data_IF_598003235612
#
_entry.id   IF_598003235612
#
_cell.length_a   1.000
_cell.length_b   1.000
_cell.length_c   1.000
_cell.angle_alpha   90.00
_cell.angle_beta   90.00
_cell.angle_gamma   90.00
#
_symmetry.space_group_name_H-M   'P 1'
#
loop_
_entity.id
_entity.type
_entity.pdbx_description
1 polymer ?
#
# COMPACT_ATOMS: atom_id res chain seq x y z
N UNK A 1 -20.34 -104.51 16.76
CA UNK A 1 -19.51 -103.84 17.80
C UNK A 1 -19.08 -102.76 17.20
N UNK A 2 -18.68 -101.65 18.19
CA UNK A 2 -18.64 -100.05 17.57
C UNK A 2 -19.69 -99.45 16.82
N UNK A 3 -20.05 -98.57 17.62
CA UNK A 3 -20.59 -97.44 17.03
C UNK A 3 -19.73 -96.28 17.06
N UNK A 4 -19.95 -95.51 16.13
CA UNK A 4 -19.81 -94.27 15.52
C UNK A 4 -20.48 -93.34 15.45
N UNK A 5 -20.61 -92.05 16.76
CA UNK A 5 -21.38 -90.92 17.13
C UNK A 5 -20.84 -89.79 15.53
N UNK A 6 -21.63 -89.53 14.96
CA UNK A 6 -21.23 -88.27 14.32
C UNK A 6 -21.73 -86.71 14.94
N UNK A 7 -20.68 -86.01 15.38
CA UNK A 7 -20.98 -84.60 15.99
C UNK A 7 -21.59 -83.71 14.60
N UNK A 8 -22.83 -83.38 14.80
CA UNK A 8 -23.25 -81.87 14.02
C UNK A 8 -22.94 -80.47 14.83
N UNK A 9 -21.81 -80.25 13.88
CA UNK A 9 -21.48 -79.10 14.38
C UNK A 9 -22.31 -77.63 13.84
N UNK A 10 -22.63 -76.86 14.45
CA UNK A 10 -23.48 -75.66 14.25
C UNK A 10 -22.56 -74.59 14.20
N UNK A 11 -22.94 -74.19 12.76
CA UNK A 11 -22.28 -72.94 12.21
C UNK A 11 -22.78 -71.59 12.54
N UNK A 12 -22.91 -70.79 13.43
CA UNK A 12 -23.60 -69.85 13.75
C UNK A 12 -22.58 -68.63 12.83
N UNK A 13 -23.35 -68.36 11.37
CA UNK A 13 -22.93 -66.80 10.71
C UNK A 13 -23.17 -65.48 11.65
N UNK A 14 -22.00 -65.10 11.91
CA UNK A 14 -21.86 -63.65 12.40
C UNK A 14 -22.04 -62.96 10.79
N UNK A 15 -23.65 -61.99 10.96
CA UNK A 15 -23.65 -60.82 9.83
C UNK A 15 -23.14 -59.83 10.46
N UNK A 16 -21.72 -59.46 10.15
CA UNK A 16 -21.34 -57.71 10.42
C UNK A 16 -22.35 -56.79 9.22
N UNK A 17 -22.84 -55.99 9.77
CA UNK A 17 -23.83 -54.98 9.57
C UNK A 17 -22.62 -53.67 9.79
N UNK A 18 -21.85 -53.22 8.35
CA UNK A 18 -21.39 -52.34 8.23
C UNK A 18 -21.97 -51.32 8.09
N UNK A 19 -22.34 -50.21 9.24
CA UNK A 19 -23.03 -48.88 9.03
C UNK A 19 -22.09 -47.72 8.25
N UNK A 20 -22.93 -48.24 7.47
CA UNK A 20 -21.78 -46.66 6.44
C UNK A 20 -22.60 -45.53 6.78
N UNK A 21 -22.13 -44.38 7.56
CA UNK A 21 -22.20 -43.13 8.38
C UNK A 21 -22.28 -42.35 6.89
N UNK A 22 -22.96 -41.23 6.19
CA UNK A 22 -22.62 -40.14 5.45
C UNK A 22 -21.60 -39.24 6.22
N UNK A 23 -20.15 -39.32 5.42
CA UNK A 23 -19.08 -38.13 5.80
C UNK A 23 -20.22 -36.83 5.22
N UNK A 24 -20.48 -36.27 6.04
CA UNK A 24 -21.12 -34.84 5.78
C UNK A 24 -19.54 -33.83 5.08
N UNK A 25 -19.11 -33.80 4.68
CA UNK A 25 -17.86 -32.60 3.84
C UNK A 25 -18.06 -31.21 5.11
N UNK A 26 -17.18 -31.32 5.78
CA UNK A 26 -17.50 -29.64 6.59
C UNK A 26 -17.50 -28.81 5.24
N UNK A 27 -18.75 -28.09 5.83
CA UNK A 27 -19.19 -26.55 4.68
C UNK A 27 -18.05 -25.84 4.55
N UNK A 28 -17.47 -25.62 3.78
CA UNK A 28 -16.04 -24.44 3.44
C UNK A 28 -16.50 -23.59 4.19
N UNK A 29 -15.71 -22.76 4.85
CA UNK A 29 -15.91 -21.57 5.94
C UNK A 29 -16.01 -20.13 4.84
N UNK A 30 -16.82 -18.71 5.12
CA UNK A 30 -16.99 -18.01 4.19
C UNK A 30 -15.56 -17.51 4.27
N UNK A 31 -15.17 -17.21 2.79
CA UNK A 31 -13.65 -16.49 2.40
C UNK A 31 -14.34 -15.09 3.10
N UNK A 32 -13.46 -14.64 3.96
CA UNK A 32 -13.66 -13.20 4.51
C UNK A 32 -13.37 -12.22 3.72
N UNK A 33 -14.10 -11.30 3.15
CA UNK A 33 -14.18 -10.13 2.28
C UNK A 33 -12.94 -9.26 2.47
N UNK A 34 -12.33 -9.57 1.40
CA UNK A 34 -11.33 -8.48 1.53
C UNK A 34 -11.34 -7.16 1.75
N UNK A 35 -10.18 -6.49 2.34
CA UNK A 35 -10.82 -4.89 2.22
C UNK A 35 -10.59 -3.99 1.03
N UNK A 36 -11.16 -2.99 0.96
CA UNK A 36 -10.90 -2.52 -0.29
C UNK A 36 -9.72 -1.33 -0.11
N UNK A 37 -8.64 -1.76 -1.01
CA UNK A 37 -8.25 -0.29 -1.55
C UNK A 37 -8.21 0.10 -2.44
N UNK A 38 -8.30 1.66 -2.43
CA UNK A 38 -8.86 2.17 -3.20
C UNK A 38 -7.90 3.53 -3.84
N UNK A 39 -7.59 3.19 -5.66
CA UNK A 39 -6.55 4.04 -6.24
C UNK A 39 -7.16 4.72 -6.57
N UNK A 40 -6.73 6.38 -6.21
CA UNK A 40 -7.64 7.21 -6.79
C UNK A 40 -6.54 8.31 -7.55
N UNK A 41 -7.34 8.42 -8.79
CA UNK A 41 -6.57 9.34 -9.54
C UNK A 41 -7.14 10.60 -9.36
N UNK A 42 -8.26 11.02 -8.87
CA UNK A 42 -8.76 12.37 -8.76
C UNK A 42 -8.04 13.90 -8.79
N UNK A 43 -6.58 13.39 -8.58
CA UNK A 43 -5.83 14.65 -8.35
C UNK A 43 -4.49 14.50 -9.81
N UNK A 44 -4.60 13.67 -10.37
CA UNK A 44 -3.98 13.70 -11.64
C UNK A 44 -4.62 14.35 -12.37
N UNK A 45 -4.26 14.53 -13.51
CA UNK A 45 -4.10 15.77 -14.72
C UNK A 45 -4.45 15.23 -16.06
N UNK A 46 -5.51 15.01 -16.40
CA UNK A 46 -5.76 14.49 -17.87
C UNK A 46 -4.53 14.32 -18.82
N UNK A 47 -4.02 13.26 -19.40
CA UNK A 47 -2.74 13.23 -20.34
C UNK A 47 -1.71 12.64 -19.18
N UNK A 48 -1.56 12.77 -17.59
CA UNK A 48 -1.00 11.89 -16.87
C UNK A 48 -0.87 10.50 -17.16
N UNK A 49 0.12 10.22 -18.05
CA UNK A 49 0.50 8.92 -18.12
C UNK A 49 1.53 7.81 -17.34
N UNK A 50 1.84 8.61 -16.12
CA UNK A 50 3.03 8.00 -15.00
C UNK A 50 2.05 7.23 -14.13
N UNK A 51 2.43 6.21 -13.27
CA UNK A 51 1.50 5.66 -12.71
C UNK A 51 -0.08 5.14 -13.38
N UNK A 52 0.05 5.35 -14.58
CA UNK A 52 -1.60 4.80 -14.71
C UNK A 52 -1.76 2.85 -14.45
N UNK A 53 -2.98 2.90 -13.44
CA UNK A 53 -3.29 1.20 -13.09
C UNK A 53 -3.30 0.40 -13.96
N UNK A 54 -3.62 0.48 -15.51
CA UNK A 54 -3.34 -0.52 -16.28
C UNK A 54 -1.76 -0.06 -17.31
N UNK A 55 -1.19 0.52 -16.85
CA UNK A 55 0.43 0.47 -17.57
C UNK A 55 1.11 0.65 -16.30
N UNK A 56 1.78 1.71 -16.04
CA UNK A 56 3.29 1.57 -15.21
C UNK A 56 2.68 0.73 -13.87
N UNK A 57 1.93 1.17 -13.25
CA UNK A 57 1.06 0.58 -11.65
C UNK A 57 0.57 -0.55 -11.90
N UNK A 58 0.26 -1.61 -13.07
CA UNK A 58 -0.24 -2.82 -13.04
C UNK A 58 0.09 -3.71 -12.46
N UNK A 59 1.33 -4.06 -12.45
CA UNK A 59 1.97 -5.21 -11.37
C UNK A 59 1.78 -5.15 -9.96
N UNK A 60 2.44 -3.88 -9.39
CA UNK A 60 1.88 -3.25 -8.35
C UNK A 60 -0.22 -3.95 -7.99
N UNK A 61 -1.04 -3.43 -8.74
CA UNK A 61 -2.29 -3.35 -7.94
C UNK A 61 -2.28 -4.39 -8.44
N UNK A 62 -1.74 -5.79 -9.48
CA UNK A 62 -2.31 -6.70 -9.65
C UNK A 62 -1.84 -7.36 -8.33
N UNK A 63 -0.43 -7.44 -7.74
CA UNK A 63 -0.30 -8.15 -6.43
C UNK A 63 -0.63 -7.68 -5.02
N UNK A 64 -0.89 -5.96 -4.70
CA UNK A 64 -2.16 -6.15 -3.87
C UNK A 64 -3.34 -7.30 -3.72
N UNK A 65 -3.78 -7.28 -5.31
CA UNK A 65 -5.07 -8.07 -5.59
C UNK A 65 -4.59 -9.60 -4.22
N UNK A 66 -3.84 -9.88 -3.54
CA UNK A 66 -3.89 -11.13 -2.82
C UNK A 66 -4.00 -10.65 -1.08
N UNK A 67 -4.00 -9.09 -0.95
CA UNK A 67 -4.68 -9.13 0.56
C UNK A 67 -5.70 -7.88 0.33
N UNK A 68 -6.10 -7.28 -0.92
CA UNK A 68 -6.80 -6.49 -1.01
C UNK A 68 -8.20 -6.40 -2.20
N UNK A 69 -9.43 -6.16 -2.10
CA UNK A 69 -10.14 -5.94 -3.36
C UNK A 69 -9.60 -4.61 -3.95
N UNK A 70 -9.21 -4.59 -4.86
CA UNK A 70 -8.68 -3.21 -5.71
C UNK A 70 -9.26 -2.50 -6.55
N UNK A 71 -9.68 -1.33 -6.06
CA UNK A 71 -10.63 -0.64 -7.14
C UNK A 71 -9.67 0.37 -7.51
N UNK A 72 -10.47 1.40 -8.51
CA UNK A 72 -9.84 2.28 -9.52
C UNK A 72 -10.74 3.41 -9.48
N UNK A 73 -10.59 4.99 -9.12
CA UNK A 73 -11.42 5.66 -9.30
C UNK A 73 -10.62 7.02 -9.51
N UNK A 74 -11.26 8.12 -10.52
CA UNK A 74 -11.14 9.06 -10.83
C UNK A 74 -12.25 10.63 -10.20
N UNK A 75 -12.99 9.92 -9.45
CA UNK A 75 -14.41 10.72 -8.73
C UNK A 75 -13.37 11.56 -7.14
N UNK A 76 -13.66 13.04 -7.18
CA UNK A 76 -13.45 13.11 -6.06
C UNK A 76 -13.87 12.46 -4.60
N UNK A 77 -13.11 12.52 -3.77
CA UNK A 77 -12.83 11.55 -2.91
C UNK A 77 -14.07 12.04 -1.43
N UNK A 78 -15.31 11.92 -2.06
CA UNK A 78 -16.43 11.83 -0.95
C UNK A 78 -17.28 10.92 -0.26
N UNK A 79 -18.00 11.05 0.82
CA UNK A 79 -18.07 10.23 2.08
C UNK A 79 -19.14 8.72 0.90
N UNK A 80 -19.37 8.92 0.06
CA UNK A 80 -20.26 7.75 -0.19
C UNK A 80 -18.96 6.96 -1.03
N UNK A 81 -18.11 7.34 -1.99
CA UNK A 81 -16.97 6.83 -2.38
C UNK A 81 -16.33 5.83 -1.40
N UNK A 82 -15.97 6.80 -0.42
CA UNK A 82 -15.13 6.16 0.89
C UNK A 82 -15.49 5.41 1.79
N UNK A 83 -17.29 4.84 1.54
CA UNK A 83 -17.78 4.54 3.14
C UNK A 83 -16.98 3.23 3.20
N UNK A 84 -16.69 2.07 1.98
CA UNK A 84 -16.36 0.60 2.37
C UNK A 84 -14.88 0.62 2.14
N UNK A 85 -13.81 1.69 1.64
CA UNK A 85 -12.49 2.04 1.38
C UNK A 85 -11.90 1.88 2.87
N UNK A 86 -10.65 0.37 3.15
CA UNK A 86 -10.37 0.27 3.74
C UNK A 86 -8.84 1.50 3.74
N UNK A 87 -8.18 1.51 2.90
CA UNK A 87 -7.14 2.74 2.37
C UNK A 87 -6.92 3.04 1.10
N UNK A 88 -7.20 4.32 0.87
CA UNK A 88 -7.06 5.05 0.21
C UNK A 88 -5.61 5.68 -0.66
N UNK A 89 -5.10 5.03 -2.16
CA UNK A 89 -3.86 5.58 -2.11
C UNK A 89 -3.79 6.62 -3.49
N UNK A 90 -3.15 7.53 -3.40
CA UNK A 90 -2.79 8.78 -4.26
C UNK A 90 -1.50 8.53 -4.79
N UNK A 91 -1.08 8.85 -6.01
CA UNK A 91 0.47 8.64 -6.72
C UNK A 91 0.22 9.75 -7.32
N UNK A 92 1.58 10.69 -6.82
CA UNK A 92 1.94 11.79 -7.88
C UNK A 92 0.70 12.68 -7.95
N UNK A 93 -0.03 13.33 -7.62
CA UNK A 93 -1.27 14.47 -7.66
C UNK A 93 -0.33 15.57 -8.49
N UNK A 94 -0.63 16.37 -9.84
CA UNK A 94 -0.37 16.88 -10.31
C UNK A 94 -0.73 18.52 -10.23
N UNK A 95 0.33 18.99 -10.47
CA UNK A 95 0.38 21.09 -10.03
C UNK A 95 -0.56 21.35 -11.51
N UNK A 96 0.23 21.10 -12.57
CA UNK A 96 0.20 21.89 -13.41
C UNK A 96 -0.01 20.94 -14.81
N UNK A 97 -1.30 21.55 -16.16
CA UNK A 97 -1.89 20.66 -16.94
C UNK A 97 -0.79 19.83 -17.94
N UNK A 98 -1.15 18.69 -18.23
CA UNK A 98 -0.15 18.13 -18.60
C UNK A 98 -0.15 18.36 -20.25
N UNK A 99 0.26 19.04 -21.37
CA UNK A 99 0.33 19.03 -22.87
C UNK A 99 -0.96 20.31 -22.61
N UNK A 100 -1.69 19.94 -23.90
CA UNK A 100 -2.75 20.90 -23.71
C UNK A 100 -3.74 20.51 -22.80
N UNK A 101 -3.93 19.60 -22.25
CA UNK A 101 -4.96 19.13 -21.52
C UNK A 101 -5.54 19.67 -20.48
N UNK A 102 -7.23 19.86 -19.77
CA UNK A 102 -7.40 20.31 -18.55
C UNK A 102 -6.41 20.67 -17.13
N UNK A 103 -6.65 21.62 -17.01
CA UNK A 103 -5.73 21.58 -15.90
C UNK A 103 -6.27 20.70 -14.66
N UNK A 104 -4.94 20.02 -13.57
CA UNK A 104 -5.97 18.91 -12.70
C UNK A 104 -6.62 19.74 -11.84
N UNK A 105 -7.38 18.89 -11.46
CA UNK A 105 -8.02 19.03 -10.03
C UNK A 105 -7.24 19.37 -8.66
N UNK A 106 -6.99 20.44 -7.88
CA UNK A 106 -6.04 20.61 -6.87
C UNK A 106 -7.13 20.39 -5.43
N UNK A 107 -6.91 19.50 -4.39
CA UNK A 107 -6.96 19.90 -3.15
C UNK A 107 -7.82 20.85 -2.61
N UNK A 108 -9.17 20.84 -2.51
CA UNK A 108 -9.90 22.06 -1.96
C UNK A 108 -10.49 21.79 -0.67
N UNK A 109 -11.02 22.86 0.05
CA UNK A 109 -11.55 23.23 1.57
C UNK A 109 -12.22 21.53 1.92
N UNK A 110 -13.41 21.19 1.08
CA UNK A 110 -14.34 20.01 0.95
C UNK A 110 -13.64 18.92 1.42
N UNK A 111 -12.60 18.61 0.20
CA UNK A 111 -11.57 17.39 0.43
C UNK A 111 -10.84 17.26 1.68
N UNK A 112 -10.08 17.98 2.24
CA UNK A 112 -9.85 18.79 3.47
C UNK A 112 -10.31 17.71 4.12
N UNK A 113 -11.83 18.32 4.21
CA UNK A 113 -12.97 17.84 5.28
C UNK A 113 -13.02 16.44 5.46
N UNK A 114 -13.49 15.70 3.87
CA UNK A 114 -13.78 14.76 3.76
C UNK A 114 -12.95 13.40 4.00
N UNK A 115 -12.07 14.03 3.51
CA UNK A 115 -10.40 12.85 4.04
C UNK A 115 -10.20 12.83 5.60
N UNK A 116 -10.39 13.75 6.26
CA UNK A 116 -9.89 14.16 7.24
C UNK A 116 -11.19 13.25 8.07
N UNK A 117 -12.17 13.57 8.03
CA UNK A 117 -13.33 12.54 8.59
C UNK A 117 -12.81 11.03 8.28
N UNK A 118 -13.04 11.13 6.96
CA UNK A 118 -12.70 9.50 6.74
C UNK A 118 -11.53 8.86 7.40
N UNK A 119 -10.56 9.30 7.84
CA UNK A 119 -9.49 9.13 8.51
C UNK A 119 -9.51 9.26 9.70
N UNK A 120 -9.83 10.19 10.35
CA UNK A 120 -10.61 10.28 11.50
C UNK A 120 -11.52 8.67 12.60
N UNK A 121 -12.23 8.24 11.30
CA UNK A 121 -12.93 7.15 11.80
C UNK A 121 -12.66 5.72 11.45
N UNK A 122 -11.54 5.48 10.61
CA UNK A 122 -10.27 4.93 11.13
C UNK A 122 -9.89 4.40 9.44
N UNK A 123 -10.32 5.06 8.65
CA UNK A 123 -9.49 5.11 7.21
C UNK A 123 -8.07 5.14 6.92
N UNK A 124 -7.81 4.24 5.98
CA UNK A 124 -6.16 4.97 5.39
C UNK A 124 -5.70 5.51 4.80
N UNK A 125 -4.95 6.48 4.42
CA UNK A 125 -4.54 7.54 3.38
C UNK A 125 -3.21 7.44 3.19
N UNK A 126 -2.76 6.62 1.78
CA UNK A 126 -1.76 6.94 1.60
C UNK A 126 -1.01 7.53 0.57
N UNK A 127 -0.24 8.81 0.38
CA UNK A 127 0.00 9.52 -0.08
C UNK A 127 1.53 9.49 -1.06
N UNK A 128 1.92 9.41 -1.99
CA UNK A 128 2.94 9.36 -2.87
C UNK A 128 3.12 10.99 -3.86
N UNK A 129 4.57 11.49 -3.42
CA UNK A 129 4.88 13.08 -4.12
C UNK A 129 6.28 12.55 -4.43
N UNK A 130 6.17 13.24 -5.87
CA UNK A 130 7.62 12.88 -6.51
C UNK A 130 8.26 14.17 -6.02
N UNK A 131 9.67 14.24 -6.97
CA UNK A 131 10.60 15.60 -6.58
C UNK A 131 10.49 16.75 -7.34
N UNK A 132 11.05 17.52 -7.31
CA UNK A 132 11.08 19.21 -7.65
C UNK A 132 10.81 18.36 -9.78
N UNK A 133 10.13 19.16 -10.23
CA UNK A 133 10.48 19.35 -11.73
C UNK A 133 9.49 18.01 -12.33
N UNK A 134 9.19 16.94 -11.41
CA UNK A 134 8.47 16.23 -12.24
C UNK A 134 6.92 16.42 -11.87
N UNK A 135 6.15 17.79 -12.26
CA UNK A 135 4.74 18.15 -12.29
C UNK A 135 4.01 17.79 -10.75
N UNK A 136 5.36 18.17 -9.57
CA UNK A 136 4.91 17.57 -8.22
C UNK A 136 3.62 18.99 -7.79
N UNK A 137 2.59 18.32 -7.08
CA UNK A 137 1.71 19.00 -6.35
C UNK A 137 1.84 19.62 -5.11
N UNK A 138 2.31 20.57 -4.28
CA UNK A 138 2.57 20.58 -2.78
C UNK A 138 1.89 21.56 -1.95
N UNK A 139 1.32 22.81 -2.76
CA UNK A 139 0.71 23.52 -1.70
C UNK A 139 -0.98 23.06 -1.66
N UNK A 140 -1.53 22.62 -2.65
CA UNK A 140 -2.78 22.14 -2.46
C UNK A 140 -3.02 20.62 -1.17
N UNK A 141 -2.03 19.81 -1.97
CA UNK A 141 -1.67 18.72 -0.87
C UNK A 141 -1.28 18.98 0.42
N UNK A 142 -0.57 19.73 0.54
CA UNK A 142 -0.16 20.41 2.01
C UNK A 142 -1.12 20.67 2.75
N UNK A 143 -2.26 21.53 2.02
CA UNK A 143 -3.26 21.65 3.31
C UNK A 143 -4.09 20.96 3.51
N UNK A 144 -3.89 19.74 3.01
CA UNK A 144 -4.90 18.24 3.59
C UNK A 144 -3.54 17.70 4.42
N UNK A 145 -2.37 17.24 3.85
CA UNK A 145 -1.30 16.79 4.76
C UNK A 145 -1.50 17.37 6.50
N UNK A 146 -1.17 19.09 6.45
CA UNK A 146 -1.16 19.57 7.51
C UNK A 146 -2.22 19.35 8.33
N UNK A 147 -2.73 18.73 7.90
CA UNK A 147 -4.57 18.38 9.28
C UNK A 147 -4.05 16.92 10.12
N UNK A 148 -2.99 16.34 8.91
CA UNK A 148 -2.21 15.21 9.64
C UNK A 148 -0.86 15.25 10.26
N UNK A 149 -0.41 16.34 10.23
CA UNK A 149 0.59 16.80 10.93
C UNK A 149 2.22 16.52 9.94
N UNK A 150 1.48 16.36 8.56
CA UNK A 150 2.61 16.12 7.60
C UNK A 150 2.74 17.19 6.73
N UNK A 151 3.75 17.36 6.08
CA UNK A 151 3.91 18.42 4.59
C UNK A 151 5.20 18.11 3.54
N UNK A 152 4.96 18.00 2.41
CA UNK A 152 6.06 17.67 1.43
C UNK A 152 6.47 18.90 1.06
N UNK A 153 8.11 18.80 1.14
CA UNK A 153 8.99 20.05 0.71
C UNK A 153 8.76 20.28 -0.81
N UNK A 154 9.27 21.45 -1.54
CA UNK A 154 9.70 20.82 -3.09
C UNK A 154 10.85 21.05 -3.13
N UNK A 155 11.53 20.15 -2.65
CA UNK A 155 13.29 19.79 -2.62
C UNK A 155 13.57 18.77 -3.64
N UNK A 156 14.54 18.30 -3.93
CA UNK A 156 15.41 17.14 -4.71
C UNK A 156 16.56 16.60 -4.01
N UNK A 157 16.04 15.00 -3.66
CA UNK A 157 16.98 14.02 -3.24
C UNK A 157 17.08 13.09 -4.13
N UNK A 158 18.11 12.42 -4.06
CA UNK A 158 18.83 10.81 -4.94
C UNK A 158 19.40 10.71 -4.56
N UNK A 159 19.26 9.59 -3.10
CA UNK A 159 19.38 8.60 -3.05
C UNK A 159 19.80 7.19 -3.43
N UNK A 160 19.08 6.84 -4.65
CA UNK A 160 18.68 5.55 -5.36
C UNK A 160 18.40 4.25 -4.25
N UNK A 161 19.20 4.19 -3.40
CA UNK A 161 19.05 3.45 -2.66
C UNK A 161 19.32 3.43 -1.10
N UNK A 162 18.26 2.27 -0.64
CA UNK A 162 18.96 2.16 1.12
C UNK A 162 18.22 1.09 1.55
N UNK A 163 18.92 0.93 3.03
CA UNK A 163 18.47 -0.05 4.05
C UNK A 163 17.72 0.37 5.15
N UNK A 164 16.64 0.06 5.29
CA UNK A 164 16.21 0.66 6.51
C UNK A 164 16.35 -0.20 7.47
N UNK A 165 16.63 1.21 8.84
CA UNK A 165 17.10 0.50 10.28
C UNK A 165 16.11 -0.48 10.25
N UNK A 166 17.17 -1.24 11.05
CA UNK A 166 15.86 -2.84 11.87
C UNK A 166 15.18 -2.14 12.52
N UNK A 167 15.23 -0.93 13.40
CA UNK A 167 14.28 -0.48 14.27
C UNK A 167 12.99 0.60 13.68
N UNK A 168 13.50 0.42 12.42
CA UNK A 168 11.89 1.38 11.52
C UNK A 168 10.89 0.91 11.80
N UNK A 169 9.74 1.31 12.42
CA UNK A 169 8.39 0.73 12.46
C UNK A 169 7.97 0.31 11.16
N UNK A 170 7.25 -1.05 10.87
CA UNK A 170 6.77 -1.58 10.03
C UNK A 170 7.49 -2.29 8.59
N UNK A 171 8.80 -1.40 8.49
CA UNK A 171 9.40 -2.07 7.51
C UNK A 171 10.99 -2.24 7.49
N UNK A 172 11.03 -2.12 8.75
CA UNK A 172 12.40 -1.99 9.36
C UNK A 172 13.44 -3.42 8.80
N UNK A 173 14.62 -3.30 8.98
CA UNK A 173 15.82 -4.33 7.92
C UNK A 173 15.16 -4.48 6.54
N UNK A 174 14.35 -3.82 5.53
CA UNK A 174 14.02 -4.18 4.11
C UNK A 174 15.46 -2.94 3.46
N UNK A 175 14.88 -3.78 2.35
CA UNK A 175 16.30 -2.89 1.11
C UNK A 175 15.18 -2.23 0.37
N UNK A 176 15.34 -1.02 0.35
CA UNK A 176 14.54 0.17 -0.65
C UNK A 176 15.55 0.71 -2.00
N UNK A 177 14.53 0.34 -3.02
CA UNK A 177 15.26 0.92 -4.27
C UNK A 177 14.29 2.09 -4.40
N UNK A 178 14.62 3.28 -3.81
CA UNK A 178 13.84 4.51 -3.48
C UNK A 178 14.17 5.21 -4.69
N UNK A 179 15.05 5.75 -5.36
CA UNK A 179 15.62 6.17 -6.33
C UNK A 179 15.88 7.79 -6.69
N UNK A 180 14.65 8.72 -6.92
CA UNK A 180 14.63 9.97 -6.36
C UNK A 180 13.23 10.44 -6.20
N UNK A 181 13.09 12.00 -4.94
CA UNK A 181 12.08 12.12 -4.45
C UNK A 181 12.30 13.61 -3.91
N UNK A 182 11.16 14.34 -2.93
CA UNK A 182 11.71 15.05 -1.88
C UNK A 182 11.68 14.57 -0.78
N UNK A 183 11.06 15.77 0.45
CA UNK A 183 11.29 15.23 1.84
C UNK A 183 9.67 15.45 2.47
N UNK A 184 9.99 14.48 3.47
CA UNK A 184 8.57 14.99 4.36
C UNK A 184 9.18 15.66 5.80
N UNK A 185 8.42 17.05 6.08
CA UNK A 185 8.27 17.91 7.01
C UNK A 185 7.76 17.37 8.04
N UNK A 186 7.95 17.10 9.72
CA UNK A 186 6.97 16.59 10.49
C UNK A 186 6.57 18.08 11.18
N UNK A 187 5.30 18.02 11.93
CA UNK A 187 4.85 18.94 12.88
C UNK A 187 4.38 17.68 14.24
N UNK A 188 5.89 18.06 14.96
CA UNK A 188 6.10 16.71 15.74
C UNK A 188 4.92 17.01 17.42
N UNK A 189 4.49 18.49 17.52
CA UNK A 189 3.40 18.70 18.30
C UNK A 189 2.08 18.25 17.53
N UNK A 190 1.64 17.90 16.68
CA UNK A 190 0.74 17.47 16.30
C UNK A 190 -0.21 16.39 16.69
N UNK A 191 -1.58 16.76 17.20
CA UNK A 191 -1.90 15.60 17.72
C UNK A 191 -2.34 14.12 16.94
N UNK A 192 -2.17 14.46 15.75
CA UNK A 192 -1.91 13.19 15.01
C UNK A 192 -0.77 12.29 14.99
N UNK A 193 0.33 12.80 15.61
CA UNK A 193 1.83 11.99 16.08
C UNK A 193 2.52 11.15 15.15
N UNK A 194 2.70 12.51 14.07
CA UNK A 194 3.37 11.98 13.26
C UNK A 194 4.61 11.77 13.64
N UNK A 195 5.30 10.96 12.76
CA UNK A 195 6.98 9.80 13.05
C UNK A 195 7.70 9.54 12.01
N UNK A 196 8.70 9.90 11.77
CA UNK A 196 9.57 9.51 10.41
C UNK A 196 10.04 8.09 10.55
N UNK A 197 9.36 7.35 9.96
CA UNK A 197 9.98 6.05 9.40
C UNK A 197 11.18 5.81 8.46
N UNK A 198 11.72 6.32 7.37
CA UNK A 198 12.92 6.09 6.77
C UNK A 198 13.91 7.54 6.75
N UNK A 199 14.63 7.76 7.28
CA UNK A 199 15.33 9.42 7.01
C UNK A 199 16.46 9.13 5.74
N UNK A 200 16.93 9.55 5.24
CA UNK A 200 17.93 9.68 4.42
C UNK A 200 19.31 10.92 5.39
N UNK A 201 19.78 10.40 6.25
CA UNK A 201 21.16 10.77 6.82
C UNK A 201 22.44 10.76 5.76
N UNK A 202 22.47 10.32 4.71
CA UNK A 202 23.20 10.67 4.14
C UNK A 202 24.18 9.30 3.64
N UNK A 203 24.42 8.46 5.04
CA UNK A 203 25.33 7.60 5.52
C UNK A 203 25.09 6.03 4.70
N UNK A 204 24.16 6.15 4.06
CA UNK A 204 23.51 4.75 3.58
C UNK A 204 24.08 5.15 1.81
N UNK A 205 24.55 5.62 1.44
CA UNK A 205 24.34 6.34 0.13
C UNK A 205 25.19 5.27 -0.70
N UNK A 206 24.78 4.55 -1.47
CA UNK A 206 25.17 3.58 -2.55
C UNK A 206 25.17 3.84 -3.43
N UNK A 207 24.90 4.66 -4.84
CA UNK A 207 24.24 5.39 -5.62
C UNK A 207 23.48 6.61 -5.59
N UNK A 208 24.26 7.34 -4.93
CA UNK A 208 23.74 8.68 -4.87
C UNK A 208 24.12 9.67 -5.74
N UNK A 209 23.27 10.55 -6.24
CA UNK A 209 23.23 11.72 -6.91
C UNK A 209 23.89 12.92 -7.09
N UNK A 210 23.93 13.48 -7.70
CA UNK A 210 24.32 15.30 -7.77
C UNK A 210 23.97 16.02 -6.45
N UNK A 211 22.93 16.02 -6.46
CA UNK A 211 21.69 16.61 -5.40
C UNK A 211 21.11 15.97 -4.54
N UNK A 212 22.09 15.07 -3.44
CA UNK A 212 21.22 14.25 -2.31
C UNK A 212 20.82 15.48 -0.95
N UNK A 213 20.18 15.55 -0.55
CA UNK A 213 20.01 16.16 0.91
C UNK A 213 19.09 15.28 1.97
N UNK A 214 19.65 15.32 3.14
CA UNK A 214 19.64 14.60 4.70
C UNK A 214 18.42 15.05 4.25
N UNK A 215 17.22 14.05 4.92
CA UNK A 215 15.77 14.55 5.44
C UNK A 215 14.86 13.20 5.30
N UNK A 216 13.64 13.44 6.04
CA UNK A 216 12.65 12.12 5.76
C UNK A 216 12.32 11.64 4.62
N UNK A 217 12.10 11.17 4.06
CA UNK A 217 11.57 9.97 3.13
C UNK A 217 10.07 9.80 2.98
N UNK A 218 10.21 8.85 4.01
CA UNK A 218 9.00 7.80 4.61
C UNK A 218 8.51 8.75 5.64
N UNK A 219 7.10 9.00 5.90
CA UNK A 219 6.73 9.10 7.43
C UNK A 219 4.69 8.72 7.47
N UNK A 220 4.66 8.37 8.72
CA UNK A 220 3.79 8.05 8.78
C UNK A 220 2.77 9.10 10.22
N UNK A 221 1.64 8.74 9.80
CA UNK A 221 0.68 9.67 11.28
C UNK A 221 -0.38 8.81 11.69
N UNK A 222 -0.53 8.72 12.75
CA UNK A 222 -2.14 8.02 13.14
C UNK A 222 -3.73 9.03 14.14
N UNK A 223 -4.21 9.81 13.23
CA UNK A 223 -4.99 11.14 13.16
C UNK A 223 -5.99 9.96 13.62
N UNK A 224 -6.90 10.02 14.79
CA UNK A 224 -7.97 9.85 15.31
C UNK A 224 -7.75 7.99 15.43
N UNK A 225 -8.70 7.75 14.29
CA UNK A 225 -8.65 5.99 14.42
C UNK A 225 -7.79 5.78 13.12
N UNK A 226 -7.18 5.87 12.46
CA UNK A 226 -7.14 6.05 11.15
C UNK A 226 -5.42 6.20 10.96
N UNK A 227 -4.47 5.61 9.75
CA UNK A 227 -3.87 6.17 9.22
C UNK A 227 -2.96 6.35 8.32
N UNK A 228 -1.98 7.67 8.07
CA UNK A 228 -2.25 8.54 6.91
C UNK A 228 -0.28 7.94 6.60
N UNK A 229 0.31 7.54 5.32
CA UNK A 229 1.90 7.40 4.91
C UNK A 229 2.02 8.47 4.13
N UNK A 230 2.73 9.36 3.93
CA UNK A 230 3.62 9.70 3.27
C UNK A 230 4.67 9.40 2.43
N UNK A 231 4.61 9.29 1.46
CA UNK A 231 6.24 8.76 0.87
C UNK A 231 6.42 9.87 -0.35
N UNK A 232 8.22 10.29 -0.17
CA UNK A 232 8.50 11.55 -1.12
C UNK A 232 8.87 10.83 -2.57
N UNK A 233 8.79 9.64 -3.06
CA UNK A 233 8.72 9.28 -4.70
C UNK A 233 7.38 8.32 -4.51
N UNK A 234 7.14 8.13 -6.40
CA UNK A 234 6.09 7.15 -6.46
C UNK A 234 6.46 6.60 -7.30
N UNK A 235 7.55 6.81 -8.07
CA UNK A 235 8.64 5.98 -9.10
C UNK A 235 8.35 4.31 -8.84
N UNK A 236 9.38 4.23 -7.62
CA UNK A 236 10.05 3.20 -6.87
C UNK A 236 8.80 1.74 -6.92
N UNK A 237 7.58 2.24 -7.28
CA UNK A 237 6.47 0.85 -7.36
C UNK A 237 6.26 0.61 -8.39
N UNK A 238 6.65 1.35 -9.68
CA UNK A 238 6.18 1.05 -11.06
C UNK A 238 6.59 -0.62 -10.89
N UNK A 239 6.37 -0.64 -12.01
CA UNK A 239 6.86 -2.77 -13.22
C UNK A 239 8.04 -2.26 -13.31
N UNK A 240 8.88 -1.34 -13.92
CA UNK A 240 10.15 -1.23 -14.06
C UNK A 240 10.62 -1.68 -12.38
N UNK A 241 10.29 -0.81 -11.68
CA UNK A 241 11.05 -0.74 -10.64
C UNK A 241 10.83 -2.62 -9.93
N UNK A 242 9.34 -2.62 -10.30
CA UNK A 242 9.45 -4.61 -9.49
C UNK A 242 9.90 -5.13 -9.99
N UNK A 243 10.38 -5.26 -11.85
CA UNK A 243 10.73 -6.22 -12.67
C UNK A 243 12.36 -5.99 -12.30
N UNK A 244 13.01 -5.51 -11.91
CA UNK A 244 14.50 -5.87 -11.40
C UNK A 244 15.25 -4.58 -12.73
N UNK A 245 14.23 -3.64 -13.74
CA UNK A 245 14.78 -3.24 -14.79
C UNK A 245 15.58 -1.76 -14.47
N UNK A 246 15.11 -1.34 -13.50
CA UNK A 246 15.47 -0.24 -12.57
C UNK A 246 14.61 1.01 -13.11
N UNK A 247 14.50 2.32 -12.88
CA UNK A 247 13.81 3.52 -12.67
C UNK A 247 14.66 4.28 -13.71
N UNK A 248 13.98 4.97 -15.05
CA UNK A 248 14.62 5.77 -15.30
C UNK A 248 15.70 5.50 -16.45
N UNK A 249 15.89 4.73 -16.67
CA UNK A 249 17.62 3.95 -17.48
C UNK A 249 17.89 3.84 -16.06
N UNK A 250 18.31 3.89 -14.83
CA UNK A 250 19.65 4.09 -14.11
C UNK A 250 19.26 2.84 -13.84
N UNK A 251 20.69 1.09 -13.55
CA UNK A 251 20.71 0.03 -13.37
C UNK A 251 19.70 -0.17 -11.58
N UNK A 252 18.96 0.38 -11.20
CA UNK A 252 18.51 0.18 -9.84
C UNK A 252 17.41 -1.08 -9.70
N UNK A 253 17.73 -2.21 -9.14
CA UNK A 253 17.78 -3.25 -9.52
C UNK A 253 15.72 -3.49 -8.22
N UNK A 254 15.16 -3.83 -8.42
CA UNK A 254 13.80 -4.07 -7.24
C UNK A 254 14.99 -4.73 -6.10
N UNK A 255 14.67 -4.44 -4.49
CA UNK A 255 14.85 -4.41 -3.31
C UNK A 255 13.59 -5.80 -2.88
N UNK A 256 13.65 -4.91 -2.20
CA UNK A 256 12.19 -5.23 -1.37
C UNK A 256 10.99 -4.75 -1.94
N UNK A 257 11.06 -3.71 -2.63
CA UNK A 257 10.03 -2.47 -2.74
C UNK A 257 8.29 -2.75 -2.74
N UNK A 258 8.53 -4.29 -3.59
CA UNK A 258 6.49 -4.48 -3.37
C UNK A 258 6.24 -5.07 -2.16
N UNK A 259 7.46 -5.53 -1.21
CA UNK A 259 7.12 -6.23 1.02
C UNK A 259 7.16 -4.36 1.24
N UNK A 260 7.98 -3.62 1.23
CA UNK A 260 7.79 -2.89 1.46
C UNK A 260 6.27 -1.91 1.40
N UNK A 261 5.89 -1.59 0.25
CA UNK A 261 4.72 -1.15 -0.10
C UNK A 261 3.22 -2.25 0.58
N UNK A 262 3.77 -3.04 0.42
CA UNK A 262 2.28 -4.22 0.82
C UNK A 262 1.81 -4.07 2.55
N UNK A 263 3.14 -3.99 3.36
CA UNK A 263 3.27 -3.91 4.52
C UNK A 263 2.62 -2.07 4.87
N UNK A 264 3.40 -0.94 4.38
CA UNK A 264 2.74 -0.04 4.37
C UNK A 264 0.99 0.16 3.95
N UNK A 265 0.50 -0.49 3.47
CA UNK A 265 -1.04 -0.92 3.06
C UNK A 265 -1.36 -1.72 3.78
N UNK A 266 -0.98 -2.24 4.42
CA UNK A 266 -1.51 -2.82 5.35
C UNK A 266 -1.55 -2.32 6.83
N UNK A 267 -0.56 -1.95 7.17
CA UNK A 267 -0.54 -1.15 8.21
C UNK A 267 -1.82 -0.10 8.28
N UNK A 268 -1.85 1.31 7.28
CA UNK A 268 -2.34 2.16 6.83
C UNK A 268 -4.15 1.25 6.45
N UNK A 269 -4.68 -0.08 6.18
CA UNK A 269 -6.23 -0.61 6.45
C UNK A 269 -6.28 -1.44 7.66
N UNK A 270 -5.47 -1.06 8.60
CA UNK A 270 -5.21 -1.94 10.13
C UNK A 270 -5.53 -3.62 10.32
N UNK A 271 -5.09 -3.96 8.77
CA UNK A 271 -5.10 -5.26 8.60
C UNK A 271 -3.80 -6.53 8.72
N UNK A 272 -4.48 -7.37 10.27
CA UNK A 272 -3.74 -8.05 10.70
C UNK A 272 -2.40 -7.89 11.79
N UNK A 273 -3.45 -6.92 12.44
CA UNK A 273 -3.03 -6.75 14.05
C UNK A 273 -3.86 -7.06 14.78
#
# INVERSE_FOLDING_TARGET
>A
MNSRLGRIGRLIGVAVVLAVFPRTSPAAAPVAKKPVLLYSRCFNGAGETRYLPDGTFKDVLQRLGQDFEVRVSSEPLKRNLLKDVAVVLVANPNDVAVGTNPPPRHVVAVDVLEIRRYVNDGGGFIVMDNQEGHNVEVPHMNSLLGAFGLAFTNAYTDVKRLTVPETAPIIGGLRWGYYTGNQVLLRTNSPAKPRAVVVNDLSQKLLGGKRDVAGVLLAVSEPGKGRVVAVTDSGWISNDALSGKGIGGVGIKEQDNFEIFRRLARWAAQVGE
#
